data_IF_492395375094
#
_entry.id   IF_492395375094
#
_cell.length_a   1.000
_cell.length_b   1.000
_cell.length_c   1.000
_cell.angle_alpha   90.00
_cell.angle_beta   90.00
_cell.angle_gamma   90.00
#
_symmetry.space_group_name_H-M   'P 1'
#
loop_
_entity.id
_entity.type
_entity.pdbx_description
1 polymer ?
#
# COMPACT_ATOMS: atom_id res chain seq x y z
N UNK A 1 -6.77 -6.29 17.04
CA UNK A 1 -6.68 -5.79 15.61
C UNK A 1 -5.51 -6.21 15.04
N UNK A 2 -6.12 -6.97 13.90
CA UNK A 2 -4.76 -7.33 12.58
C UNK A 2 -4.83 -6.21 11.91
N UNK A 3 -3.74 -6.64 11.00
CA UNK A 3 -2.97 -5.47 10.17
C UNK A 3 -4.00 -5.02 9.18
N UNK A 4 -4.43 -6.18 8.58
CA UNK A 4 -5.84 -6.06 7.79
C UNK A 4 -6.73 -5.69 7.95
N UNK A 5 -7.11 -5.72 9.22
CA UNK A 5 -8.56 -5.19 10.63
C UNK A 5 -8.08 -3.55 10.53
N UNK A 6 -6.77 -3.18 10.41
CA UNK A 6 -6.42 -1.46 10.80
C UNK A 6 -6.81 -0.92 9.49
N UNK A 7 -6.44 -1.96 8.22
CA UNK A 7 -6.57 -1.26 7.07
C UNK A 7 -7.45 -0.83 6.45
N UNK A 8 -8.52 -1.82 6.93
CA UNK A 8 -9.72 -1.60 6.60
C UNK A 8 -10.41 -0.45 7.64
N UNK A 9 -9.66 -0.24 8.84
CA UNK A 9 -10.52 1.09 9.59
C UNK A 9 -9.80 2.39 8.90
N UNK A 10 -8.14 2.37 8.56
CA UNK A 10 -7.39 3.63 7.96
C UNK A 10 -8.47 3.93 6.45
N UNK A 11 -8.48 3.03 6.29
CA UNK A 11 -9.53 2.85 4.51
C UNK A 11 -10.82 3.87 5.22
N UNK A 12 -11.75 3.65 5.85
CA UNK A 12 -12.95 4.39 6.58
C UNK A 12 -12.82 5.67 6.62
N UNK A 13 -11.57 5.76 7.55
CA UNK A 13 -11.39 7.25 8.03
C UNK A 13 -10.58 8.02 6.79
N UNK A 14 -9.70 7.64 6.15
CA UNK A 14 -9.87 8.43 4.78
C UNK A 14 -10.79 8.83 4.05
N UNK A 15 -11.91 7.90 3.93
CA UNK A 15 -13.27 8.41 3.23
C UNK A 15 -13.57 9.36 3.66
N UNK A 16 -13.92 9.25 5.16
CA UNK A 16 -14.41 10.17 5.94
C UNK A 16 -14.36 11.86 6.00
N UNK A 17 -12.74 11.70 6.10
CA UNK A 17 -11.84 12.83 6.13
C UNK A 17 -11.79 13.35 4.35
N UNK A 18 -12.18 12.71 3.76
CA UNK A 18 -12.34 12.88 2.00
C UNK A 18 -10.45 13.06 1.56
N UNK A 19 -9.89 12.12 2.55
CA UNK A 19 -8.32 12.48 1.87
C UNK A 19 -8.18 11.42 1.12
N UNK A 20 -7.87 11.86 -0.57
CA UNK A 20 -7.86 11.03 -1.74
C UNK A 20 -6.84 9.91 -1.86
N UNK A 21 -5.79 10.80 -1.43
CA UNK A 21 -4.32 9.74 -1.38
C UNK A 21 -4.51 9.16 -0.65
N UNK A 22 -4.21 9.36 0.70
CA UNK A 22 -4.49 7.65 1.49
C UNK A 22 -5.38 6.87 1.12
N UNK A 23 -6.65 7.30 0.55
CA UNK A 23 -7.57 6.40 0.08
C UNK A 23 -6.98 5.42 -0.70
N UNK A 24 -6.55 6.38 -1.83
CA UNK A 24 -6.03 5.47 -2.76
C UNK A 24 -4.86 4.38 -2.23
N UNK A 25 -4.33 4.92 -1.93
CA UNK A 25 -2.83 4.18 -1.47
C UNK A 25 -3.26 2.76 -0.86
N UNK A 26 -4.04 3.20 0.20
CA UNK A 26 -4.61 1.73 0.86
C UNK A 26 -5.65 0.96 0.10
N UNK A 27 -6.39 1.36 -0.71
CA UNK A 27 -6.92 0.44 -1.38
C UNK A 27 -5.99 -0.50 -2.46
N UNK A 28 -5.06 0.58 -3.26
CA UNK A 28 -4.17 -0.45 -3.89
C UNK A 28 -3.08 -1.67 -2.66
N UNK A 29 -2.90 -1.22 -1.41
CA UNK A 29 -2.44 -1.76 -0.48
C UNK A 29 -3.20 -3.24 -0.13
N UNK A 30 -4.89 -2.77 0.32
CA UNK A 30 -5.76 -3.81 0.23
C UNK A 30 -5.46 -4.82 -1.16
N UNK A 31 -5.48 -4.45 -1.63
CA UNK A 31 -5.69 -4.99 -3.17
C UNK A 31 -4.51 -6.27 -3.36
N UNK A 32 -3.58 -5.31 -3.21
CA UNK A 32 -2.14 -6.30 -3.07
C UNK A 32 -2.53 -7.67 -2.12
N UNK A 33 -2.71 -7.25 -0.39
CA UNK A 33 -2.27 -8.21 -0.02
C UNK A 33 -3.66 -9.22 -0.08
N UNK A 34 -5.06 -8.83 -0.35
CA UNK A 34 -5.71 -9.89 -1.35
C UNK A 34 -5.05 -10.64 -2.43
N UNK A 35 -4.58 -10.39 -3.49
CA UNK A 35 -3.52 -10.97 -4.39
C UNK A 35 -2.49 -11.82 -3.64
N UNK A 36 -1.98 -11.36 -2.70
CA UNK A 36 -1.06 -12.21 -1.80
C UNK A 36 -1.48 -13.22 -1.13
N UNK A 37 -2.56 -13.47 -0.14
CA UNK A 37 -3.36 -14.39 0.32
C UNK A 37 -3.99 -15.25 -0.80
N UNK A 38 -4.95 -14.59 -2.23
CA UNK A 38 -5.24 -15.83 -3.08
C UNK A 38 -3.69 -16.61 -4.35
N UNK A 39 -2.36 -15.90 -3.86
CA UNK A 39 -1.52 -16.64 -4.84
C UNK A 39 -0.88 -17.31 -3.28
N UNK A 40 -1.05 -17.86 -2.33
CA UNK A 40 -0.42 -18.35 -0.97
C UNK A 40 -1.44 -19.55 -0.93
N UNK A 41 -2.83 -19.67 -0.46
CA UNK A 41 -3.97 -20.25 0.16
C UNK A 41 -5.06 -20.27 -0.76
N UNK A 42 -5.48 -19.46 -1.61
CA UNK A 42 -6.78 -19.51 -2.74
C UNK A 42 -7.18 -18.25 -1.69
N UNK A 43 -8.42 -18.03 -3.35
CA UNK A 43 -9.42 -17.04 -2.93
C UNK A 43 -10.14 -16.35 -1.86
N UNK A 44 -10.37 -17.43 -0.83
CA UNK A 44 -11.12 -16.92 0.92
C UNK A 44 -10.04 -17.12 1.70
N UNK A 45 -8.51 -17.18 1.24
CA UNK A 45 -7.29 -17.23 2.26
C UNK A 45 -7.30 -15.69 3.02
N UNK A 46 -6.47 -15.51 4.50
CA UNK A 46 -6.59 -14.61 4.68
C UNK A 46 -4.95 -14.22 5.31
N UNK A 47 -4.12 -13.66 5.01
CA UNK A 47 -2.62 -13.53 5.50
C UNK A 47 -2.54 -12.63 6.95
N UNK A 48 -1.90 -14.01 7.52
CA UNK A 48 -1.06 -13.43 8.65
C UNK A 48 -0.28 -12.45 8.89
N UNK A 49 -0.96 -11.54 10.23
CA UNK A 49 -0.16 -10.10 10.48
C UNK A 49 1.54 -10.01 10.05
N UNK A 50 2.35 -11.24 10.06
CA UNK A 50 3.57 -11.62 9.06
C UNK A 50 3.68 -11.45 7.86
N UNK A 51 2.44 -12.20 7.22
CA UNK A 51 2.82 -11.67 5.93
C UNK A 51 1.72 -10.88 5.37
N UNK A 52 0.79 -9.77 5.82
CA UNK A 52 0.68 -8.80 5.47
C UNK A 52 1.59 -7.64 5.17
N UNK A 53 2.97 -8.09 6.43
CA UNK A 53 3.64 -7.18 6.66
C UNK A 53 4.51 -7.18 5.85
N UNK A 54 5.00 -8.05 5.30
CA UNK A 54 6.30 -8.65 3.94
C UNK A 54 5.33 -8.02 2.89
N UNK A 55 4.20 -8.28 2.46
CA UNK A 55 3.17 -7.33 1.23
C UNK A 55 3.70 -5.67 1.13
N UNK A 56 3.22 -5.07 2.85
CA UNK A 56 3.71 -4.19 2.99
C UNK A 56 4.90 -3.16 2.09
N UNK A 57 5.85 -4.35 3.35
CA UNK A 57 7.44 -3.82 2.93
C UNK A 57 7.92 -3.93 1.55
N UNK A 58 7.21 -5.04 0.53
CA UNK A 58 7.18 -4.91 -0.61
C UNK A 58 6.90 -4.17 -1.54
N UNK A 59 5.35 -3.50 -1.15
CA UNK A 59 4.90 -2.13 -1.89
C UNK A 59 5.86 -0.68 -1.18
N UNK A 60 6.38 -0.84 -0.31
CA UNK A 60 7.23 -0.11 0.21
C UNK A 60 8.45 0.07 -0.65
N UNK A 61 8.99 -0.94 -0.78
CA UNK A 61 10.27 -1.04 -1.83
C UNK A 61 9.89 -0.45 -3.27
N UNK A 62 8.78 -0.83 -3.84
CA UNK A 62 8.40 -0.01 -5.13
C UNK A 62 8.03 0.37 -5.38
N UNK A 63 7.81 1.37 -4.04
CA UNK A 63 7.50 2.92 -4.16
C UNK A 63 9.24 3.39 -3.72
N UNK A 64 9.88 3.57 -2.88
CA UNK A 64 11.82 3.37 -2.96
C UNK A 64 12.15 3.54 -4.87
N UNK A 65 11.92 2.48 -4.92
CA UNK A 65 12.52 2.28 -6.49
C UNK A 65 11.76 2.76 -8.08
N UNK A 66 10.45 3.09 -7.35
CA UNK A 66 10.09 4.63 -8.41
C UNK A 66 10.50 5.59 -8.32
N UNK A 67 10.35 6.06 -6.94
CA UNK A 67 10.85 7.61 -6.22
C UNK A 67 12.40 7.56 -7.04
N UNK A 68 13.50 6.57 -7.07
CA UNK A 68 14.68 6.41 -7.70
C UNK A 68 14.60 6.79 -9.00
N UNK A 69 13.80 5.98 -9.74
CA UNK A 69 13.96 5.94 -11.17
C UNK A 69 13.43 7.21 -11.97
N UNK A 70 12.26 8.00 -10.65
CA UNK A 70 11.71 9.03 -11.93
C UNK A 70 12.34 10.62 -11.28
N UNK A 71 13.51 10.44 -10.07
CA UNK A 71 14.78 10.94 -9.58
C UNK A 71 15.79 11.20 -10.94
N UNK A 72 16.28 10.01 -10.71
CA UNK A 72 17.01 9.89 -12.55
C UNK A 72 16.76 10.37 -13.60
N UNK A 73 15.31 10.80 -13.80
CA UNK A 73 14.65 10.68 -15.01
C UNK A 73 14.09 11.75 -15.49
N UNK A 74 14.71 12.77 -14.25
CA UNK A 74 14.40 14.01 -14.34
C UNK A 74 12.70 15.18 -13.94
N UNK A 75 12.44 13.52 -13.65
CA UNK A 75 10.52 13.76 -13.12
C UNK A 75 10.22 13.98 -11.76
N UNK A 76 10.94 14.80 -11.28
CA UNK A 76 10.33 15.42 -9.87
C UNK A 76 8.97 15.22 -9.30
N UNK A 77 8.50 15.85 -10.15
CA UNK A 77 6.43 15.78 -9.83
C UNK A 77 6.03 14.29 -9.64
N UNK A 78 6.67 13.49 -10.11
CA UNK A 78 6.15 12.09 -10.00
C UNK A 78 7.09 11.66 -8.77
N UNK A 79 8.00 11.96 -8.52
CA UNK A 79 8.87 11.42 -7.27
C UNK A 79 8.26 11.56 -6.09
N UNK A 80 8.44 13.04 -6.00
CA UNK A 80 7.30 13.77 -5.07
C UNK A 80 5.74 12.89 -4.12
N UNK A 81 5.00 12.77 -5.72
CA UNK A 81 4.01 11.89 -5.56
C UNK A 81 4.00 10.64 -5.07
N UNK A 82 4.96 9.84 -5.17
CA UNK A 82 5.70 8.40 -4.94
C UNK A 82 6.31 8.41 -3.61
N UNK A 83 6.66 9.59 -2.88
CA UNK A 83 6.91 9.98 -1.24
C UNK A 83 5.91 10.47 -0.68
N UNK A 84 4.82 10.92 -1.16
CA UNK A 84 4.18 11.28 -0.16
C UNK A 84 2.78 9.60 -0.07
N UNK A 85 2.97 8.98 -1.24
CA UNK A 85 2.42 7.53 -1.28
C UNK A 85 3.22 7.11 -0.36
N UNK A 86 4.72 6.49 -0.45
CA UNK A 86 5.35 6.23 0.36
C UNK A 86 4.98 6.47 2.19
N UNK A 87 4.91 7.50 2.24
CA UNK A 87 4.93 8.21 4.25
C UNK A 87 3.68 7.76 4.21
N UNK A 88 2.49 6.83 3.91
CA UNK A 88 1.05 6.35 3.78
C UNK A 88 1.76 4.86 4.07
N UNK A 89 2.57 3.99 4.08
CA UNK A 89 2.93 2.48 3.97
C UNK A 89 3.40 2.61 5.29
#
# INVERSE_FOLDING_TARGET
MTLSQRIDADLKEAMRAKDTTKLSVLRMLKSALKYGAIAKSGAEAELSDAEAAQVIRKQAKQRQDSIESFEKGGRAELAEKEKEELAIL
#
